data_IF_929419951168
#
_entry.id   IF_929419951168
#
_cell.length_a   1.000
_cell.length_b   1.000
_cell.length_c   1.000
_cell.angle_alpha   90.00
_cell.angle_beta   90.00
_cell.angle_gamma   90.00
#
_symmetry.space_group_name_H-M   'P 1'
#
loop_
_entity.id
_entity.type
_entity.pdbx_description
1 polymer ?
#
# COMPACT_ATOMS: atom_id res chain seq x y z
N UNK A 1 -2.29 -27.75 -27.39
CA UNK A 1 -3.50 -27.03 -27.00
C UNK A 1 -3.09 -25.88 -26.32
N UNK A 2 -2.85 -24.70 -26.84
CA UNK A 2 -1.72 -23.09 -26.17
C UNK A 2 -2.45 -23.17 -24.80
N UNK A 3 -1.95 -23.26 -23.88
CA UNK A 3 -2.15 -23.24 -22.42
C UNK A 3 -2.06 -21.48 -22.36
N UNK A 4 -3.60 -21.04 -22.47
CA UNK A 4 -3.22 -19.27 -22.94
C UNK A 4 -2.98 -19.00 -21.42
N UNK A 5 -1.53 -18.52 -21.70
CA UNK A 5 -0.68 -17.46 -20.72
C UNK A 5 -1.67 -16.27 -19.84
N UNK A 6 -1.47 -16.23 -18.57
CA UNK A 6 -2.11 -14.98 -18.17
C UNK A 6 -1.40 -13.72 -17.96
N UNK A 7 -2.00 -12.54 -17.99
CA UNK A 7 -1.70 -11.34 -18.60
C UNK A 7 -2.20 -10.57 -17.44
N UNK A 8 -0.87 -10.10 -16.78
CA UNK A 8 -1.26 -9.23 -15.86
C UNK A 8 -1.31 -7.50 -16.32
N UNK A 9 -2.82 -7.55 -15.94
CA UNK A 9 -3.25 -5.84 -16.53
C UNK A 9 -3.77 -5.03 -15.57
N UNK A 10 -4.20 -4.06 -15.60
CA UNK A 10 -5.01 -3.13 -14.21
C UNK A 10 -6.36 -3.84 -14.17
N UNK A 11 -7.14 -4.47 -15.42
CA UNK A 11 -8.58 -4.84 -15.32
C UNK A 11 -8.12 -6.13 -14.37
N UNK A 12 -7.07 -6.79 -14.54
CA UNK A 12 -7.25 -8.18 -13.57
C UNK A 12 -6.69 -8.27 -12.62
N UNK A 13 -5.59 -6.82 -11.87
CA UNK A 13 -5.13 -6.58 -11.02
C UNK A 13 -6.67 -5.61 -10.09
N UNK A 14 -7.26 -4.68 -10.39
CA UNK A 14 -8.48 -4.88 -9.96
C UNK A 14 -9.32 -6.10 -9.61
N UNK A 15 -9.43 -6.49 -10.82
CA UNK A 15 -10.64 -8.10 -10.55
C UNK A 15 -10.02 -8.91 -8.95
N UNK A 16 -8.64 -9.24 -8.77
CA UNK A 16 -8.04 -9.54 -7.74
C UNK A 16 -8.50 -9.20 -6.46
N UNK A 17 -8.25 -7.35 -6.33
CA UNK A 17 -8.58 -6.52 -5.30
C UNK A 17 -10.10 -6.96 -5.24
N UNK A 18 -10.95 -6.98 -5.99
CA UNK A 18 -12.20 -7.29 -5.54
C UNK A 18 -12.60 -8.68 -4.90
N UNK A 19 -11.92 -9.46 -5.63
CA UNK A 19 -12.16 -10.90 -4.78
C UNK A 19 -11.12 -11.02 -3.18
N UNK A 20 -10.25 -10.01 -3.20
CA UNK A 20 -9.48 -10.13 -1.75
C UNK A 20 -10.70 -8.97 -1.07
N UNK A 21 -11.60 -8.23 -1.39
CA UNK A 21 -12.16 -7.36 -0.27
C UNK A 21 -13.36 -8.22 0.76
N UNK A 22 -13.19 -7.25 1.80
CA UNK A 22 -14.28 -7.47 2.82
C UNK A 22 -15.54 -7.98 2.16
N UNK A 23 -16.79 -9.18 2.80
CA UNK A 23 -17.61 -9.05 2.36
C UNK A 23 -18.92 -7.99 2.85
N UNK A 24 -19.30 -7.69 1.23
CA UNK A 24 -20.21 -6.70 1.68
C UNK A 24 -21.37 -6.63 2.78
N UNK A 25 -21.86 -5.63 3.75
CA UNK A 25 -22.70 -5.60 4.74
C UNK A 25 -23.85 -5.32 3.48
N UNK A 26 -25.44 -5.52 3.89
CA UNK A 26 -25.89 -4.55 3.16
C UNK A 26 -26.55 -3.53 4.25
N UNK A 27 -25.63 -1.98 4.09
CA UNK A 27 -26.20 -0.62 5.15
C UNK A 27 -27.32 -0.46 4.40
N UNK A 28 -28.42 -0.76 5.93
CA UNK A 28 -29.58 0.28 5.23
C UNK A 28 -29.98 1.81 5.00
N UNK A 29 -30.20 2.34 3.64
CA UNK A 29 -30.05 4.09 3.73
C UNK A 29 -31.04 4.36 5.09
N UNK A 30 -30.58 4.95 5.77
CA UNK A 30 -31.11 5.59 7.16
C UNK A 30 -31.48 7.31 6.38
N UNK A 31 -32.99 6.71 6.49
CA UNK A 31 -33.73 8.09 5.94
C UNK A 31 -33.93 8.91 7.22
N UNK A 32 -32.72 10.14 7.43
CA UNK A 32 -33.25 11.11 7.87
C UNK A 32 -33.19 12.51 6.92
N UNK A 33 -34.45 13.42 8.25
CA UNK A 33 -34.70 14.55 7.44
C UNK A 33 -35.19 14.30 5.63
N UNK A 34 -35.88 13.85 5.20
CA UNK A 34 -36.04 13.54 3.46
C UNK A 34 -34.64 13.63 3.04
N UNK A 35 -33.12 13.39 3.57
CA UNK A 35 -32.26 13.50 2.96
C UNK A 35 -31.90 11.88 2.85
N UNK A 36 -32.27 11.02 1.79
CA UNK A 36 -31.33 9.63 1.64
C UNK A 36 -29.93 9.86 1.58
N UNK A 37 -29.44 9.54 2.66
CA UNK A 37 -28.30 9.26 2.37
C UNK A 37 -27.44 7.90 1.88
N UNK A 38 -27.68 7.30 0.72
CA UNK A 38 -26.70 5.78 0.38
C UNK A 38 -25.41 6.18 1.53
N UNK A 39 -25.71 5.23 2.58
CA UNK A 39 -24.41 4.89 3.25
C UNK A 39 -23.71 3.52 2.62
N UNK A 40 -23.02 3.92 1.58
CA UNK A 40 -22.45 3.02 0.96
C UNK A 40 -21.45 2.24 1.95
N UNK A 41 -21.02 1.10 2.13
CA UNK A 41 -20.43 0.28 2.85
C UNK A 41 -18.31 0.26 2.03
N UNK A 42 -18.58 1.60 1.07
CA UNK A 42 -17.32 1.67 -0.02
C UNK A 42 -16.73 0.28 -0.58
N UNK A 43 -17.73 -0.92 -0.48
CA UNK A 43 -17.27 -2.47 -0.77
C UNK A 43 -18.17 -2.85 -2.45
N UNK A 44 -18.74 -1.77 -3.07
CA UNK A 44 -19.14 -1.93 -4.34
C UNK A 44 -18.12 -1.17 -5.22
N UNK A 45 -18.34 -1.68 -6.15
CA UNK A 45 -16.81 -1.80 -7.49
C UNK A 45 -16.18 -0.52 -7.69
N UNK A 46 -17.20 0.26 -7.92
CA UNK A 46 -17.54 1.84 -8.06
C UNK A 46 -16.36 2.60 -6.88
N UNK A 47 -16.46 2.58 -5.80
CA UNK A 47 -16.30 2.88 -4.42
C UNK A 47 -14.71 2.25 -4.29
N UNK A 48 -14.55 0.93 -4.88
CA UNK A 48 -13.12 0.23 -4.47
C UNK A 48 -12.67 0.73 -5.90
N UNK A 49 -12.99 1.00 -7.13
CA UNK A 49 -12.17 1.74 -8.14
C UNK A 49 -12.01 3.08 -7.43
N UNK A 50 -13.12 3.88 -6.98
CA UNK A 50 -12.52 5.26 -6.94
C UNK A 50 -11.34 5.44 -5.54
N UNK A 51 -11.25 4.27 -4.87
CA UNK A 51 -10.06 4.64 -3.96
C UNK A 51 -8.96 4.01 -4.26
N UNK A 52 -9.05 3.02 -5.93
CA UNK A 52 -7.61 2.75 -6.10
C UNK A 52 -7.25 4.05 -7.16
N UNK A 53 -8.15 4.48 -7.75
CA UNK A 53 -7.67 5.93 -8.08
C UNK A 53 -7.05 6.80 -7.06
N UNK A 54 -7.68 7.25 -6.35
CA UNK A 54 -6.94 8.23 -5.30
C UNK A 54 -5.70 7.90 -4.37
N UNK A 55 -5.16 6.45 -4.66
CA UNK A 55 -4.18 5.97 -4.51
C UNK A 55 -3.24 6.06 -5.66
N UNK A 56 -3.84 6.38 -6.31
CA UNK A 56 -2.83 6.39 -7.98
C UNK A 56 -2.50 7.49 -8.13
N UNK A 57 -3.78 8.78 -8.04
CA UNK A 57 -3.20 10.19 -7.70
C UNK A 57 -2.87 10.86 -7.14
N UNK A 58 -2.92 10.54 -6.20
CA UNK A 58 -2.53 11.17 -4.62
C UNK A 58 -3.86 12.09 -4.00
N UNK A 59 -5.05 12.39 -4.88
CA UNK A 59 -5.81 13.41 -4.81
C UNK A 59 -6.98 12.53 -3.94
N UNK A 60 -7.64 13.15 -2.90
CA UNK A 60 -9.09 12.69 -2.98
C UNK A 60 -10.36 13.25 -4.06
N UNK A 61 -10.90 12.50 -4.00
CA UNK A 61 -11.66 12.40 -5.55
C UNK A 61 -13.33 12.36 -5.14
N UNK A 62 -14.28 13.32 -5.81
CA UNK A 62 -15.42 13.08 -5.53
C UNK A 62 -16.06 11.98 -6.67
N UNK A 63 -16.90 11.15 -6.02
CA UNK A 63 -17.76 10.52 -7.07
C UNK A 63 -18.44 10.37 -8.15
N UNK A 64 -17.71 10.48 -9.10
CA UNK A 64 -19.20 10.77 -10.18
C UNK A 64 -20.38 10.66 -10.11
N UNK A 65 -20.65 11.47 -10.50
CA UNK A 65 -22.68 11.10 -10.49
C UNK A 65 -23.08 10.02 -11.81
N UNK A 66 -24.31 9.65 -11.70
CA UNK A 66 -24.75 8.82 -12.97
C UNK A 66 -24.04 7.51 -13.13
N UNK A 67 -24.63 7.33 -13.74
CA UNK A 67 -24.11 5.40 -14.94
C UNK A 67 -23.12 4.95 -15.40
N UNK A 68 -22.29 6.02 -16.33
CA UNK A 68 -21.13 6.17 -16.95
C UNK A 68 -19.88 5.54 -16.43
N UNK A 69 -19.57 6.06 -14.91
CA UNK A 69 -18.63 5.78 -14.04
C UNK A 69 -18.94 4.04 -13.57
N UNK A 70 -20.04 3.89 -13.44
CA UNK A 70 -19.66 2.29 -13.14
C UNK A 70 -19.82 1.52 -14.12
N UNK A 71 -20.17 1.76 -15.56
CA UNK A 71 -20.14 1.23 -16.95
C UNK A 71 -18.49 0.90 -17.15
N UNK A 72 -17.50 2.17 -16.90
CA UNK A 72 -16.14 2.39 -17.43
C UNK A 72 -15.88 1.15 -16.63
N UNK A 73 -15.72 1.35 -14.87
CA UNK A 73 -15.06 0.68 -13.54
C UNK A 73 -15.45 -1.20 -14.25
N UNK A 74 -16.64 -1.34 -14.90
CA UNK A 74 -17.30 -2.80 -15.29
C UNK A 74 -16.13 -3.17 -16.24
N UNK A 75 -16.27 -1.93 -17.32
CA UNK A 75 -15.47 -2.39 -18.54
C UNK A 75 -14.41 -2.62 -18.54
N UNK A 76 -13.45 -2.42 -17.51
CA UNK A 76 -12.01 -1.97 -17.42
C UNK A 76 -12.04 -3.11 -16.45
N UNK A 77 -12.61 -3.65 -15.50
CA UNK A 77 -12.31 -4.89 -14.95
C UNK A 77 -12.59 -6.34 -15.73
N UNK A 78 -13.04 -5.95 -16.65
CA UNK A 78 -13.45 -7.12 -18.14
C UNK A 78 -12.27 -7.20 -19.06
N UNK A 79 -11.49 -5.69 -18.73
CA UNK A 79 -10.10 -6.02 -19.86
C UNK A 79 -10.95 -5.46 -21.27
N UNK A 80 -12.14 -4.66 -21.53
CA UNK A 80 -12.69 -4.23 -22.26
C UNK A 80 -11.98 -2.95 -22.98
N UNK A 81 -11.85 -2.43 -22.06
CA UNK A 81 -11.32 -0.71 -22.28
C UNK A 81 -10.02 -1.09 -21.38
N UNK A 82 -8.99 0.04 -22.17
CA UNK A 82 -7.89 0.12 -21.47
C UNK A 82 -7.75 1.60 -20.69
N UNK A 83 -8.38 2.49 -21.31
CA UNK A 83 -8.49 4.14 -20.65
C UNK A 83 -9.80 4.56 -20.43
N UNK A 84 -10.30 5.09 -19.97
CA UNK A 84 -11.66 5.64 -20.37
C UNK A 84 -11.58 7.20 -19.52
N UNK A 85 -12.48 7.79 -19.56
CA UNK A 85 -12.46 9.47 -19.40
C UNK A 85 -12.88 9.77 -17.88
N UNK A 86 -12.73 8.68 -16.99
CA UNK A 86 -12.82 8.36 -15.61
C UNK A 86 -11.84 7.86 -14.91
N UNK A 87 -11.51 6.97 -15.87
CA UNK A 87 -10.19 5.83 -15.07
C UNK A 87 -8.20 6.73 -15.82
N UNK A 88 -8.25 7.27 -14.69
CA UNK A 88 -7.18 8.79 -15.36
C UNK A 88 -5.91 8.05 -15.06
N UNK A 89 -5.54 6.34 -15.28
CA UNK A 89 -4.22 5.68 -15.31
C UNK A 89 -3.63 6.40 -16.56
N UNK A 90 -3.74 6.61 -17.95
CA UNK A 90 -2.85 7.01 -18.92
C UNK A 90 -2.35 8.37 -18.77
N UNK A 91 -2.67 8.92 -18.10
CA UNK A 91 -2.38 10.41 -17.63
C UNK A 91 -0.87 10.43 -17.38
N UNK A 92 0.01 11.16 -18.18
CA UNK A 92 1.52 10.91 -17.91
C UNK A 92 1.87 12.11 -16.68
N UNK A 93 1.37 13.32 -15.79
CA UNK A 93 1.55 13.51 -15.10
C UNK A 93 1.30 12.81 -13.81
N UNK A 94 0.17 11.93 -13.47
CA UNK A 94 -0.12 11.29 -12.45
C UNK A 94 1.27 9.90 -12.41
N UNK A 95 1.13 9.35 -13.78
CA UNK A 95 2.12 8.27 -13.82
C UNK A 95 3.49 8.33 -12.80
N UNK A 96 3.99 9.77 -13.46
CA UNK A 96 4.93 10.10 -13.26
C UNK A 96 5.43 10.27 -11.80
N UNK A 97 4.15 11.22 -10.97
CA UNK A 97 4.35 11.07 -9.56
C UNK A 97 4.03 9.88 -8.68
N UNK A 98 3.03 8.84 -9.25
CA UNK A 98 2.89 7.80 -9.07
C UNK A 98 4.28 6.82 -8.93
N UNK A 99 5.12 6.96 -10.11
CA UNK A 99 6.23 6.27 -9.96
C UNK A 99 7.37 6.89 -8.90
N UNK A 100 7.61 8.24 -8.95
CA UNK A 100 8.77 8.26 -7.85
C UNK A 100 8.29 8.18 -6.43
N UNK A 101 6.39 8.46 -6.23
CA UNK A 101 6.19 8.19 -4.66
C UNK A 101 6.63 6.32 -4.34
N UNK A 102 6.19 5.73 -5.05
CA UNK A 102 6.59 4.22 -5.04
C UNK A 102 7.94 4.08 -4.99
N UNK A 103 8.94 4.75 -5.69
CA UNK A 103 10.47 4.33 -5.73
C UNK A 103 10.90 5.05 -4.83
N UNK A 104 10.32 5.94 -4.37
CA UNK A 104 11.14 6.85 -2.65
C UNK A 104 10.25 6.06 -1.80
N UNK A 105 9.62 5.32 -1.69
CA UNK A 105 8.84 4.94 -0.16
C UNK A 105 8.21 6.18 0.42
N UNK A 106 7.50 6.86 -0.80
CA UNK A 106 7.02 7.42 0.28
C UNK A 106 5.86 7.60 1.10
N UNK A 107 6.30 7.96 2.51
CA UNK A 107 5.21 7.45 3.06
C UNK A 107 3.38 7.76 3.53
N UNK A 108 3.14 8.87 3.13
CA UNK A 108 1.68 8.76 2.73
C UNK A 108 1.47 7.96 1.23
N UNK A 109 2.23 7.80 0.84
CA UNK A 109 1.79 6.94 -0.38
C UNK A 109 1.57 5.50 0.36
N UNK A 110 2.26 4.76 0.73
CA UNK A 110 2.57 3.78 1.85
C UNK A 110 0.96 3.45 3.05
N UNK A 111 1.35 4.82 3.76
CA UNK A 111 0.07 5.03 4.60
C UNK A 111 -1.29 5.29 3.76
N UNK A 112 -1.36 5.81 3.09
CA UNK A 112 -2.75 5.65 1.58
C UNK A 112 -2.83 3.68 1.53
N UNK A 113 -2.12 2.95 1.04
CA UNK A 113 -2.40 1.66 0.67
C UNK A 113 -2.65 1.35 1.97
N UNK A 114 -1.98 1.26 3.02
CA UNK A 114 -2.36 0.68 4.31
C UNK A 114 -3.88 0.97 4.64
N UNK A 115 -3.82 2.21 4.73
CA UNK A 115 -5.57 2.48 5.05
C UNK A 115 -6.29 1.81 4.48
N UNK A 116 -6.52 1.64 2.94
CA UNK A 116 -7.43 1.17 1.71
C UNK A 116 -7.19 -0.68 2.33
N UNK A 117 -6.01 -1.43 2.58
CA UNK A 117 -5.73 -2.43 3.04
C UNK A 117 -6.94 -2.72 3.93
N UNK A 118 -6.82 -2.15 4.91
CA UNK A 118 -6.95 -2.10 6.38
C UNK A 118 -8.73 -1.94 6.22
N UNK A 119 -8.89 -1.35 5.66
CA UNK A 119 -10.58 -0.66 5.18
C UNK A 119 -11.31 -1.70 4.51
N UNK A 120 -10.52 -2.32 3.15
CA UNK A 120 -11.29 -2.99 2.19
C UNK A 120 -11.44 -4.18 1.93
N UNK A 121 -9.92 -4.46 2.36
CA UNK A 121 -9.26 -6.38 2.46
C UNK A 121 -10.02 -7.11 3.37
N UNK A 122 -10.28 -8.40 3.45
CA UNK A 122 -10.52 -9.66 4.14
C UNK A 122 -9.12 -10.05 4.77
N UNK A 123 -8.97 -9.95 5.66
CA UNK A 123 -7.77 -10.27 5.92
C UNK A 123 -7.22 -11.53 5.75
N UNK A 124 -8.05 -12.75 6.22
CA UNK A 124 -7.74 -13.89 5.94
C UNK A 124 -6.91 -14.26 4.16
N UNK A 125 -7.68 -12.84 3.19
CA UNK A 125 -7.59 -13.33 1.70
C UNK A 125 -6.37 -13.03 1.67
N UNK A 126 -5.45 -11.62 2.22
CA UNK A 126 -4.28 -11.27 1.65
C UNK A 126 -3.37 -11.96 1.07
N UNK A 127 -3.20 -13.25 1.80
CA UNK A 127 -2.19 -14.60 1.45
C UNK A 127 -2.58 -14.84 -0.06
N UNK A 128 -4.23 -15.05 -0.06
CA UNK A 128 -4.61 -15.51 -1.57
C UNK A 128 -4.17 -14.32 -2.30
N UNK A 129 -4.65 -13.22 -1.85
CA UNK A 129 -4.38 -12.21 -2.98
C UNK A 129 -2.48 -11.71 -3.46
N UNK A 130 -1.91 -11.75 -2.51
CA UNK A 130 -0.91 -11.78 -3.06
C UNK A 130 -0.02 -12.92 -3.43
N UNK A 131 -0.40 -14.44 -3.62
CA UNK A 131 -0.11 -15.36 -4.28
C UNK A 131 -0.73 -15.32 -5.36
N UNK A 132 -1.89 -15.02 -5.35
CA UNK A 132 -2.73 -14.84 -6.98
C UNK A 132 -1.81 -13.73 -7.86
N UNK A 133 -1.71 -12.39 -7.34
CA UNK A 133 -0.46 -11.66 -8.17
C UNK A 133 0.72 -12.32 -8.46
N UNK A 134 1.33 -13.18 -7.70
CA UNK A 134 2.90 -13.48 -7.81
C UNK A 134 2.68 -14.70 -8.98
N UNK A 135 1.43 -15.76 -8.95
CA UNK A 135 0.94 -16.47 -10.20
C UNK A 135 0.61 -15.92 -11.19
N UNK A 136 0.19 -14.91 -11.11
CA UNK A 136 -0.03 -13.30 -12.38
C UNK A 136 1.36 -13.37 -13.60
N UNK A 137 1.87 -12.84 -12.63
CA UNK A 137 3.13 -12.55 -12.61
C UNK A 137 4.09 -13.29 -13.93
N UNK A 138 4.29 -14.43 -13.06
CA UNK A 138 5.04 -15.90 -13.21
C UNK A 138 4.57 -16.65 -14.49
N UNK A 139 3.18 -16.48 -14.62
CA UNK A 139 2.93 -17.19 -15.48
C UNK A 139 2.05 -16.25 -17.27
N UNK A 140 3.10 -15.21 -16.73
CA UNK A 140 2.85 -13.89 -17.67
C UNK A 140 4.12 -13.85 -18.47
N UNK A 141 4.00 -14.63 -19.86
CA UNK A 141 5.22 -14.78 -20.67
C UNK A 141 5.90 -13.22 -21.13
N UNK A 142 4.73 -12.22 -21.05
CA UNK A 142 4.89 -10.78 -21.77
C UNK A 142 6.32 -10.45 -21.10
N UNK A 143 6.24 -11.02 -19.30
CA UNK A 143 7.33 -10.01 -18.59
C UNK A 143 8.45 -10.63 -18.54
N UNK A 144 9.37 -9.86 -18.96
CA UNK A 144 11.11 -10.55 -18.51
C UNK A 144 11.03 -11.02 -17.45
N UNK A 145 11.77 -12.00 -17.21
CA UNK A 145 12.34 -13.17 -16.27
C UNK A 145 12.88 -12.51 -15.29
N UNK A 146 14.10 -11.23 -15.72
CA UNK A 146 14.49 -10.17 -15.14
C UNK A 146 14.03 -9.15 -14.42
N UNK A 147 12.78 -8.98 -15.06
CA UNK A 147 11.62 -7.27 -14.15
C UNK A 147 11.72 -8.03 -12.78
N UNK A 148 11.63 -7.08 -12.12
CA UNK A 148 11.60 -6.52 -10.73
C UNK A 148 10.88 -6.17 -9.77
N UNK A 149 10.15 -7.04 -9.40
CA UNK A 149 9.04 -6.30 -8.39
C UNK A 149 9.78 -6.10 -6.46
N UNK A 150 9.42 -5.54 -6.10
CA UNK A 150 9.35 -5.26 -4.58
C UNK A 150 8.39 -5.72 -3.91
N UNK A 151 8.87 -6.52 -2.94
CA UNK A 151 8.21 -7.55 -1.88
C UNK A 151 8.51 -7.52 -0.44
N UNK A 152 8.76 -5.67 -0.51
CA UNK A 152 9.02 -5.16 0.84
C UNK A 152 9.74 -4.11 0.69
N UNK A 153 9.90 -2.79 1.78
CA UNK A 153 10.67 -1.66 1.72
C UNK A 153 12.03 -1.58 1.10
N UNK A 154 12.41 -3.03 1.60
CA UNK A 154 14.30 -3.08 1.31
C UNK A 154 14.62 -4.08 0.31
N UNK A 155 13.44 -5.21 0.12
CA UNK A 155 13.59 -6.21 -0.80
C UNK A 155 12.64 -5.66 -2.26
N UNK A 156 13.66 -6.10 -3.15
CA UNK A 156 12.91 -6.72 -4.55
C UNK A 156 13.73 -7.83 -4.97
N UNK A 157 12.99 -8.35 -5.52
CA UNK A 157 12.90 -9.50 -6.73
C UNK A 157 12.94 -10.00 -7.58
N UNK A 158 13.50 -10.42 -8.50
CA UNK A 158 13.31 -11.10 -10.12
C UNK A 158 12.15 -11.68 -10.21
N UNK A 159 11.11 -11.75 -11.52
CA UNK A 159 10.47 -12.74 -11.83
C UNK A 159 10.84 -13.86 -11.46
N UNK A 160 11.64 -14.44 -11.88
CA UNK A 160 12.33 -16.00 -11.70
C UNK A 160 11.96 -16.14 -10.10
N UNK A 161 12.91 -15.17 -8.92
CA UNK A 161 12.93 -15.86 -7.81
C UNK A 161 11.26 -15.91 -7.01
N UNK A 162 10.12 -14.89 -7.13
CA UNK A 162 9.18 -14.61 -6.80
C UNK A 162 8.20 -15.64 -6.62
N UNK A 163 8.64 -17.12 -6.86
CA UNK A 163 7.80 -18.34 -6.72
C UNK A 163 8.99 -18.79 -5.02
N UNK A 164 10.23 -18.33 -5.06
CA UNK A 164 10.63 -19.05 -3.58
C UNK A 164 10.41 -17.83 -2.71
N UNK A 165 10.10 -16.68 -2.71
CA UNK A 165 9.98 -16.17 -1.39
C UNK A 165 8.66 -16.85 -0.35
N UNK A 166 9.13 -16.39 0.60
CA UNK A 166 8.52 -16.70 1.79
C UNK A 166 7.82 -15.65 2.98
N UNK A 167 7.88 -14.66 2.63
CA UNK A 167 7.08 -13.28 2.94
C UNK A 167 7.18 -11.66 2.11
N UNK A 168 5.58 -11.40 2.06
CA UNK A 168 5.53 -10.25 1.45
C UNK A 168 4.97 -9.42 2.21
N UNK A 169 5.09 -8.16 2.46
CA UNK A 169 5.07 -6.91 2.73
C UNK A 169 3.98 -6.26 1.97
N UNK A 170 2.53 -6.35 2.16
CA UNK A 170 1.75 -6.14 1.27
C UNK A 170 1.50 -4.93 0.32
N UNK A 171 1.66 -3.82 1.53
CA UNK A 171 1.82 -2.66 0.97
C UNK A 171 2.77 -2.29 -0.05
N UNK A 172 3.92 -2.06 -0.01
CA UNK A 172 5.09 -1.76 -0.98
C UNK A 172 4.86 -2.77 -2.49
N UNK A 173 4.45 -4.33 -2.09
CA UNK A 173 4.49 -5.07 -3.08
C UNK A 173 3.15 -4.15 -4.15
N UNK A 174 1.88 -4.17 -3.69
CA UNK A 174 0.85 -3.73 -4.31
C UNK A 174 1.25 -2.59 -5.16
N UNK A 175 1.47 -1.41 -4.49
CA UNK A 175 2.17 -0.38 -4.84
C UNK A 175 3.29 -0.82 -6.46
N UNK A 176 4.02 -1.39 -6.27
CA UNK A 176 4.87 -1.78 -7.04
C UNK A 176 4.49 -2.65 -8.17
N UNK A 177 3.56 -3.35 -8.10
CA UNK A 177 2.48 -4.04 -9.15
C UNK A 177 1.79 -3.12 -9.70
N UNK A 178 1.28 -1.92 -9.17
CA UNK A 178 0.33 -0.86 -9.61
C UNK A 178 1.53 -0.05 -10.79
N UNK A 179 2.89 0.20 -10.12
CA UNK A 179 3.82 1.09 -10.74
C UNK A 179 4.10 0.20 -12.25
N UNK A 180 4.27 -1.01 -11.63
CA UNK A 180 4.34 -1.97 -13.13
C UNK A 180 3.64 -1.75 -14.10
N UNK A 181 2.51 -1.71 -14.12
CA UNK A 181 1.02 -1.54 -15.22
C UNK A 181 1.05 -0.29 -15.32
N UNK A 182 1.06 0.62 -14.59
CA UNK A 182 0.82 2.34 -15.45
C UNK A 182 1.90 2.69 -15.99
N UNK A 183 3.19 2.67 -15.66
CA UNK A 183 4.61 2.96 -15.87
C UNK A 183 4.66 2.56 -17.35
N UNK A 184 4.60 1.17 -17.47
CA UNK A 184 4.70 0.31 -18.77
C UNK A 184 3.51 0.68 -19.36
N UNK A 185 2.91 1.56 -19.13
CA UNK A 185 1.63 1.33 -19.91
C UNK A 185 0.48 0.25 -20.56
N UNK A 186 0.67 -0.33 -19.69
CA UNK A 186 0.19 -2.09 -19.97
C UNK A 186 -1.28 -2.27 -20.69
N UNK A 187 -1.53 -2.70 -22.19
CA UNK A 187 -2.61 -2.02 -22.55
C UNK A 187 -3.74 -3.24 -21.70
N UNK A 188 -4.38 -2.86 -21.01
CA UNK A 188 -5.65 -3.44 -20.42
C UNK A 188 -6.62 -4.53 -21.30
N UNK A 189 -6.36 -4.15 -22.37
CA UNK A 189 -7.23 -5.65 -23.18
C UNK A 189 -6.80 -7.08 -23.86
N UNK A 190 -5.11 -6.79 -22.85
CA UNK A 190 -4.90 -8.09 -23.21
C UNK A 190 -4.85 -8.99 -21.82
N UNK A 191 -5.72 -8.20 -21.08
CA UNK A 191 -5.89 -9.22 -19.89
C UNK A 191 -6.98 -10.16 -20.09
N UNK A 192 -8.48 -9.69 -21.27
CA UNK A 192 -9.33 -10.28 -21.92
C UNK A 192 -9.44 -11.71 -21.39
N UNK A 193 -8.08 -12.15 -22.03
CA UNK A 193 -8.36 -13.61 -22.25
C UNK A 193 -8.08 -14.60 -20.95
N UNK A 194 -7.56 -13.61 -20.16
CA UNK A 194 -7.21 -13.75 -18.03
C UNK A 194 -8.58 -14.00 -17.92
N UNK A 195 -9.08 -12.99 -17.82
CA UNK A 195 -10.14 -12.10 -16.93
C UNK A 195 -11.48 -13.61 -17.76
N UNK A 196 -11.47 -13.71 -19.08
CA UNK A 196 -12.84 -15.15 -19.32
C UNK A 196 -12.30 -16.70 -18.89
N UNK A 197 -11.03 -16.87 -18.71
CA UNK A 197 -10.67 -18.11 -17.87
C UNK A 197 -10.83 -18.18 -16.31
N UNK A 198 -10.60 -17.04 -16.47
CA UNK A 198 -10.71 -16.91 -14.47
C UNK A 198 -12.33 -17.19 -13.81
N UNK A 199 -12.95 -15.82 -14.59
CA UNK A 199 -14.31 -15.58 -14.59
C UNK A 199 -15.61 -16.52 -15.09
N UNK A 200 -16.97 -16.81 -14.75
CA UNK A 200 -18.00 -17.46 -15.33
C UNK A 200 -19.14 -16.72 -15.29
N UNK A 201 -20.08 -16.53 -16.04
CA UNK A 201 -21.59 -16.33 -16.33
C UNK A 201 -22.10 -17.21 -16.03
N UNK A 202 -23.77 -17.60 -16.03
CA UNK A 202 -24.62 -18.36 -16.41
C UNK A 202 -25.60 -17.38 -17.46
N UNK A 203 -25.30 -16.52 -18.19
CA UNK A 203 -25.62 -15.99 -19.12
C UNK A 203 -25.29 -14.31 -19.44
N UNK A 204 -25.46 -13.84 -20.72
CA UNK A 204 -25.59 -12.61 -20.85
C UNK A 204 -25.37 -11.88 -19.94
N UNK A 205 -26.84 -11.47 -19.58
CA UNK A 205 -26.40 -10.44 -18.26
C UNK A 205 -26.58 -10.68 -16.60
N UNK A 206 -25.91 -11.64 -16.64
CA UNK A 206 -25.62 -12.43 -14.95
C UNK A 206 -24.68 -12.07 -15.02
N UNK A 207 -24.25 -11.32 -13.39
CA UNK A 207 -23.02 -11.13 -12.69
C UNK A 207 -21.55 -12.19 -13.10
N UNK A 208 -20.89 -11.47 -13.45
CA UNK A 208 -19.49 -12.75 -13.86
C UNK A 208 -18.79 -12.81 -12.05
N UNK A 209 -18.68 -14.23 -12.18
CA UNK A 209 -18.15 -15.00 -11.18
C UNK A 209 -16.72 -15.07 -10.85
N UNK A 210 -16.20 -14.93 -9.87
CA UNK A 210 -14.61 -15.88 -9.86
C UNK A 210 -15.20 -17.37 -10.00
N UNK A 211 -14.48 -18.27 -10.67
CA UNK A 211 -14.15 -19.68 -10.97
C UNK A 211 -12.68 -20.24 -11.03
N UNK A 212 -12.44 -19.59 -11.12
CA UNK A 212 -10.07 -20.44 -11.12
C UNK A 212 -10.03 -20.52 -9.45
N UNK A 213 -10.44 -21.68 -9.11
CA UNK A 213 -9.89 -22.45 -7.82
C UNK A 213 -9.00 -22.83 -7.32
N UNK A 214 -7.87 -22.59 -8.88
CA UNK A 214 -6.34 -22.90 -8.60
C UNK A 214 -5.14 -21.83 -7.89
N UNK A 215 -6.32 -20.74 -8.72
CA UNK A 215 -5.11 -19.20 -8.39
C UNK A 215 -5.08 -18.98 -7.28
N UNK A 216 -3.86 -18.96 -6.65
CA UNK A 216 -3.39 -18.36 -5.75
C UNK A 216 -2.91 -19.31 -4.55
N UNK A 217 -2.75 -20.76 -4.83
CA UNK A 217 -2.77 -21.96 -4.07
C UNK A 217 -0.72 -21.82 -4.58
N UNK A 218 -0.12 -21.37 -4.97
CA UNK A 218 1.08 -22.14 -5.02
C UNK A 218 2.36 -21.62 -4.22
N UNK A 219 1.71 -21.13 -3.27
CA UNK A 219 2.71 -20.17 -2.37
C UNK A 219 1.77 -20.77 -1.04
N UNK A 220 1.61 -22.00 -0.62
CA UNK A 220 0.84 -22.45 0.72
C UNK A 220 1.60 -21.68 2.19
N UNK A 221 2.85 -21.11 1.84
CA UNK A 221 3.55 -21.31 2.83
C UNK A 221 4.22 -19.45 3.36
N UNK A 222 3.58 -18.65 1.99
CA UNK A 222 3.63 -17.30 1.84
C UNK A 222 3.36 -16.66 3.47
N UNK A 223 4.06 -15.82 4.11
CA UNK A 223 3.94 -14.47 5.24
C UNK A 223 3.25 -13.83 4.65
N UNK A 224 2.28 -12.80 4.97
CA UNK A 224 1.92 -11.34 4.58
C UNK A 224 2.34 -10.51 5.92
N UNK A 225 3.14 -9.70 5.61
CA UNK A 225 3.34 -8.59 6.53
C UNK A 225 2.69 -7.08 6.23
N UNK A 226 2.75 -6.59 7.41
CA UNK A 226 1.72 -4.90 7.07
C UNK A 226 2.98 -4.25 7.05
N UNK A 227 3.04 -2.78 6.28
CA UNK A 227 3.89 -1.86 6.56
C UNK A 227 3.32 -0.89 7.74
N UNK A 228 4.95 -0.66 8.47
CA UNK A 228 4.73 -0.51 10.21
C UNK A 228 5.49 1.01 10.39
N UNK A 229 4.50 2.17 10.48
CA UNK A 229 5.36 3.62 9.68
C UNK A 229 6.46 4.36 11.14
N UNK A 230 5.97 3.08 12.03
CA UNK A 230 6.63 3.42 13.60
C UNK A 230 7.74 2.91 13.81
N UNK A 231 8.23 1.37 12.57
CA UNK A 231 9.56 0.65 12.38
C UNK A 231 10.14 1.70 11.45
N UNK A 232 9.56 2.08 10.71
CA UNK A 232 10.60 2.97 9.42
C UNK A 232 10.93 4.81 9.98
N UNK A 233 10.46 4.90 10.83
CA UNK A 233 10.23 6.18 11.55
C UNK A 233 12.19 6.10 12.72
N UNK A 234 11.93 4.80 12.71
CA UNK A 234 13.33 4.68 13.80
C UNK A 234 14.46 3.75 12.71
N UNK A 235 13.87 3.70 12.06
CA UNK A 235 15.27 3.22 10.32
C UNK A 235 15.64 4.59 9.80
N UNK A 236 14.84 5.40 9.85
CA UNK A 236 15.20 7.02 9.29
C UNK A 236 16.04 7.33 10.34
N UNK A 237 15.94 7.54 11.50
CA UNK A 237 16.14 8.54 12.93
C UNK A 237 17.78 7.19 12.82
N UNK A 238 17.92 6.39 12.76
CA UNK A 238 19.50 5.32 12.57
C UNK A 238 20.15 5.58 11.93
N UNK A 239 19.83 5.67 10.32
CA UNK A 239 20.46 5.78 9.04
C UNK A 239 21.14 7.15 9.26
N UNK A 240 20.31 8.47 9.94
CA UNK A 240 21.22 9.80 9.90
C UNK A 240 22.14 9.90 10.76
N UNK A 241 22.05 8.94 11.75
CA UNK A 241 23.06 9.02 12.88
C UNK A 241 24.52 8.10 12.09
N UNK A 242 23.79 7.51 11.51
CA UNK A 242 25.13 6.45 10.84
C UNK A 242 26.05 7.85 10.08
N UNK A 243 25.33 8.03 8.92
CA UNK A 243 25.62 9.46 7.96
C UNK A 243 26.37 10.24 8.43
N UNK A 244 26.07 11.26 9.96
CA UNK A 244 27.14 12.10 10.77
C UNK A 244 28.33 11.30 11.49
N UNK A 245 28.10 9.97 11.98
CA UNK A 245 29.25 9.50 12.31
C UNK A 245 30.64 9.27 11.13
N UNK A 246 30.36 8.86 10.58
CA UNK A 246 31.38 8.52 8.67
C UNK A 246 31.88 10.35 8.06
N UNK A 247 31.37 11.43 8.39
CA UNK A 247 32.06 12.80 8.12
C UNK A 247 32.87 13.27 9.18
N UNK A 248 32.93 12.66 10.78
CA UNK A 248 34.02 13.39 11.55
C UNK A 248 35.15 12.10 11.98
N UNK A 249 35.57 11.65 10.73
CA UNK A 249 37.13 11.02 11.14
C UNK A 249 37.83 10.79 10.17
N UNK A 250 38.84 12.09 9.71
CA UNK A 250 39.83 12.20 9.04
C UNK A 250 40.79 13.21 9.13
N UNK A 251 41.43 13.00 10.20
CA UNK A 251 42.83 13.79 11.07
C UNK A 251 43.12 12.79 12.08
N UNK A 252 44.32 12.17 11.26
CA UNK A 252 45.60 11.80 11.91
C UNK A 252 45.99 12.49 12.31
N UNK A 253 46.48 12.94 13.63
CA UNK A 253 47.93 13.09 13.78
C UNK A 253 48.66 12.64 15.05
N UNK A 254 49.57 11.72 14.82
CA UNK A 254 50.28 10.95 16.06
C UNK A 254 51.23 12.15 17.20
N UNK A 255 51.17 12.61 17.92
CA UNK A 255 52.27 12.44 19.04
C UNK A 255 52.06 12.03 20.52
N UNK A 256 52.93 11.15 20.74
CA UNK A 256 53.14 10.21 22.04
C UNK A 256 53.92 11.84 23.01
N UNK A 257 53.01 11.36 24.45
CA UNK A 257 53.70 11.76 25.62
C UNK A 257 53.54 11.13 26.81
N UNK A 258 54.12 10.18 27.16
CA UNK A 258 54.27 9.81 28.45
C UNK A 258 54.43 10.72 29.88
N UNK A 259 53.86 10.62 30.79
CA UNK A 259 53.71 10.73 32.26
C UNK A 259 52.84 10.76 33.14
N UNK A 260 53.43 10.12 34.13
CA UNK A 260 52.37 9.44 35.55
C UNK A 260 51.62 10.81 36.24
N UNK A 261 50.53 10.74 36.69
CA UNK A 261 50.81 10.20 38.41
C UNK A 261 49.11 10.41 38.71
N UNK A 262 49.19 9.17 40.10
CA UNK A 262 47.84 8.85 40.82
C UNK A 262 47.24 10.30 41.44
N UNK A 263 45.94 10.25 41.17
CA UNK A 263 45.55 10.64 42.77
C UNK A 263 43.74 10.83 42.82
N UNK A 264 43.36 10.33 43.39
CA UNK A 264 42.07 10.06 43.78
C UNK A 264 41.12 11.27 43.71
N UNK A 265 39.88 11.55 43.83
CA UNK A 265 38.49 11.69 43.61
C UNK A 265 37.34 12.12 42.94
N UNK A 266 36.51 11.66 43.70
CA UNK A 266 34.81 11.35 43.11
C UNK A 266 34.75 12.93 42.63
N UNK A 267 33.48 12.86 41.49
CA UNK A 267 32.23 13.37 40.99
C UNK A 267 31.32 12.96 40.52
N UNK A 268 30.49 12.86 40.95
CA UNK A 268 28.61 12.78 41.01
C UNK A 268 28.40 12.73 39.10
N UNK A 269 27.80 11.02 39.45
CA UNK A 269 26.61 10.95 38.18
C UNK A 269 25.83 12.46 38.70
N UNK A 270 25.12 12.87 37.49
CA UNK A 270 23.89 14.16 37.32
C UNK A 270 22.75 13.02 36.73
N UNK A 271 21.60 13.01 36.78
CA UNK A 271 20.61 12.58 36.91
C UNK A 271 19.47 13.41 36.37
N UNK A 272 19.29 13.65 34.82
CA UNK A 272 18.41 14.07 34.41
C UNK A 272 17.23 13.96 34.56
N UNK A 273 16.08 14.50 35.88
CA UNK A 273 15.19 14.27 35.53
C UNK A 273 14.00 15.07 35.09
N UNK A 274 13.31 13.55 34.09
CA UNK A 274 12.33 14.08 33.24
C UNK A 274 11.40 15.05 33.62
N UNK A 275 10.89 16.21 33.29
CA UNK A 275 9.99 17.50 33.34
C UNK A 275 8.63 16.76 32.94
N UNK A 276 7.93 16.17 33.40
CA UNK A 276 6.25 15.81 32.63
C UNK A 276 5.85 17.01 31.84
N UNK A 277 5.58 17.18 30.70
CA UNK A 277 5.11 18.52 30.01
C UNK A 277 3.41 17.81 29.82
N UNK A 278 3.03 18.50 30.25
CA UNK A 278 1.32 18.43 30.42
C UNK A 278 0.89 19.40 29.26
N UNK A 279 0.71 19.12 27.92
CA UNK A 279 -0.20 19.84 26.92
C UNK A 279 -1.32 20.16 27.28
N UNK A 280 -2.25 21.38 27.85
CA UNK A 280 -3.57 21.34 27.90
C UNK A 280 -4.05 22.67 26.93
N UNK A 281 -5.39 22.34 26.25
CA UNK A 281 -5.54 23.23 25.42
C UNK A 281 -7.15 23.95 25.95
N UNK A 282 -6.90 24.73 26.76
CA UNK A 282 -8.33 25.51 27.10
C UNK A 282 -8.29 26.71 26.57
N UNK A 283 -9.24 27.76 26.45
CA UNK A 283 -9.38 29.25 25.99
C UNK A 283 -9.12 29.95 27.56
N UNK A 284 -9.30 29.95 28.54
CA UNK A 284 -8.29 30.45 29.85
C UNK A 284 -7.77 29.16 30.45
N UNK A 285 -6.61 29.93 31.11
CA UNK A 285 -5.96 28.84 31.86
C UNK A 285 -5.58 29.56 33.20
N UNK A 286 -5.64 29.62 34.41
CA UNK A 286 -5.89 29.90 35.89
C UNK A 286 -4.92 29.50 36.95
N UNK A 287 -3.58 29.58 36.69
CA UNK A 287 -2.67 29.21 37.43
C UNK A 287 -2.80 29.41 38.86
N UNK A 288 -3.29 28.64 39.89
CA UNK A 288 -3.48 29.00 41.16
C UNK A 288 -2.22 28.42 41.92
N UNK A 289 -1.23 29.54 41.99
CA UNK A 289 -0.10 28.55 42.67
C UNK A 289 -0.15 28.80 44.47
N UNK A 290 -0.95 28.86 44.89
CA UNK A 290 -1.41 28.69 46.69
C UNK A 290 -2.81 28.83 47.20
N UNK A 291 -2.72 27.85 47.85
CA UNK A 291 -3.98 27.73 48.49
C UNK A 291 -3.74 27.73 50.14
N UNK A 292 -3.60 29.05 50.70
CA UNK A 292 -3.75 28.34 52.48
C UNK A 292 -4.78 27.89 52.96
N UNK A 293 -5.09 27.32 54.22
CA UNK A 293 -6.33 26.32 54.41
C UNK A 293 -7.47 27.29 54.85
N UNK A 294 -8.69 26.89 54.69
CA UNK A 294 -10.17 26.56 54.78
C UNK A 294 -10.24 25.95 56.69
N UNK A 295 -10.38 27.07 57.14
CA UNK A 295 -11.11 26.73 58.35
C UNK A 295 -12.42 26.42 58.25
#
# INVERSE_FOLDING_TARGET
MSDKTSHLTGGILFGLIIEARKARKRVRSAKLNYVETDKSDGLNEDDMMLSFIEIFTGESLLKPKGTSFKKNVSDYKKCVTSATSYLTFDDQTFIDSFETSVNQNKKDTLESVSAFISNKFSEPKLKWFASAIIETICNDETIDISERFKVSTNNTVSKSELLSITTVEIEPFLLDVMRYIFVNKIDNTLGKATFEKWYSQNGVSTQWKFSNSELGKSLPNLEITRYNPSVEELNEQTAGIVEQEHEESEIENEEENKFNTEDKESMKQQVLNNSKIINQYANNIYNIEHLENLN
#
